data_IF_689726621839
#
_entry.id   IF_689726621839
#
_cell.length_a   1.000
_cell.length_b   1.000
_cell.length_c   1.000
_cell.angle_alpha   90.00
_cell.angle_beta   90.00
_cell.angle_gamma   90.00
#
_symmetry.space_group_name_H-M   'P 1'
#
loop_
_entity.id
_entity.type
_entity.pdbx_description
1 polymer ?
#
# COMPACT_ATOMS: atom_id res chain seq x y z
N UNK A 1 -4.55 -1.52 -10.37
CA UNK A 1 -4.63 -2.97 -11.01
C UNK A 1 -3.35 -3.40 -11.64
N UNK A 2 -2.31 -3.87 -11.28
CA UNK A 2 -1.12 -4.52 -11.68
C UNK A 2 -1.05 -5.81 -11.66
N UNK A 3 -0.41 -6.55 -12.67
CA UNK A 3 0.20 -7.89 -12.49
C UNK A 3 1.24 -8.03 -13.09
N UNK A 4 2.51 -8.60 -13.06
CA UNK A 4 3.26 -9.14 -13.12
C UNK A 4 3.75 -10.90 -12.75
N UNK A 5 4.51 -11.47 -13.74
CA UNK A 5 5.21 -12.94 -13.70
C UNK A 5 6.17 -12.80 -13.24
N UNK A 6 6.30 -13.70 -12.35
CA UNK A 6 7.87 -13.56 -10.93
C UNK A 6 8.96 -14.70 -11.96
N UNK A 7 9.77 -13.31 -12.46
CA UNK A 7 11.17 -13.97 -13.54
C UNK A 7 12.12 -14.53 -11.93
N UNK A 8 13.15 -15.06 -12.61
CA UNK A 8 14.57 -15.85 -12.04
C UNK A 8 15.03 -14.92 -11.15
N UNK A 9 15.25 -13.38 -12.10
CA UNK A 9 16.07 -12.35 -11.32
C UNK A 9 15.44 -11.62 -10.32
N UNK A 10 14.12 -12.08 -10.23
CA UNK A 10 13.00 -11.66 -8.53
C UNK A 10 13.52 -12.58 -7.60
N UNK A 11 14.09 -13.69 -7.87
CA UNK A 11 14.66 -14.79 -6.75
C UNK A 11 15.64 -13.96 -5.39
N UNK A 12 15.33 -14.63 -4.40
CA UNK A 12 16.41 -14.38 -3.21
C UNK A 12 16.97 -15.78 -2.90
N UNK A 13 17.83 -15.68 -1.61
CA UNK A 13 18.71 -16.43 -1.82
C UNK A 13 17.68 -18.06 -1.38
N UNK A 14 16.94 -17.47 -0.34
CA UNK A 14 15.92 -19.03 -0.18
C UNK A 14 15.60 -19.51 -1.28
N UNK A 15 15.07 -18.84 -2.60
CA UNK A 15 14.41 -19.42 -3.53
C UNK A 15 13.25 -19.23 -3.52
N UNK A 16 12.73 -17.87 -3.05
CA UNK A 16 11.58 -17.25 -3.33
C UNK A 16 11.72 -15.64 -3.70
N UNK A 17 10.60 -14.86 -4.32
CA UNK A 17 10.75 -13.89 -4.32
C UNK A 17 10.67 -13.00 -3.49
N UNK A 18 11.79 -11.89 -3.65
CA UNK A 18 12.24 -10.72 -2.93
C UNK A 18 11.30 -9.96 -2.15
N UNK A 19 10.61 -10.16 -1.15
CA UNK A 19 9.71 -9.38 -0.20
C UNK A 19 10.17 -7.88 -1.00
N UNK A 20 11.02 -7.36 -0.90
CA UNK A 20 11.06 -6.21 -1.52
C UNK A 20 10.54 -5.70 -2.95
N UNK A 21 10.71 -7.09 -3.79
CA UNK A 21 9.98 -6.59 -5.21
C UNK A 21 8.71 -6.71 -5.02
N UNK A 22 8.22 -6.96 -4.26
CA UNK A 22 6.88 -7.06 -4.09
C UNK A 22 6.05 -6.09 -3.27
N UNK A 23 6.86 -5.49 -2.73
CA UNK A 23 6.89 -3.65 -1.84
C UNK A 23 6.83 -2.99 -2.84
N UNK A 24 7.90 -2.97 -3.80
CA UNK A 24 7.82 -2.53 -4.97
C UNK A 24 6.53 -2.41 -5.69
N UNK A 25 6.38 -2.98 -5.87
CA UNK A 25 4.83 -3.50 -6.74
C UNK A 25 3.36 -2.71 -6.24
N UNK A 26 3.65 -3.10 -4.85
CA UNK A 26 2.39 -2.26 -3.76
C UNK A 26 2.83 -0.69 -4.06
N UNK A 27 4.03 -0.35 -3.67
CA UNK A 27 4.22 0.62 -3.82
C UNK A 27 3.76 1.86 -5.34
N UNK A 28 4.05 0.87 -6.67
CA UNK A 28 3.86 1.41 -7.67
C UNK A 28 2.00 1.71 -7.99
N UNK A 29 1.77 0.00 -7.65
CA UNK A 29 -0.07 0.25 -7.49
C UNK A 29 -0.79 0.91 -6.44
N UNK A 30 -0.11 1.11 -5.53
CA UNK A 30 -0.42 2.58 -4.87
C UNK A 30 -0.76 3.52 -5.53
N UNK A 31 0.80 4.41 -5.59
CA UNK A 31 1.24 5.31 -6.45
C UNK A 31 0.09 5.83 -7.52
N UNK A 32 0.01 4.88 -8.37
CA UNK A 32 -1.56 4.94 -9.53
C UNK A 32 -2.63 5.13 -9.16
N UNK A 33 -3.30 4.41 -8.00
CA UNK A 33 -4.20 4.90 -7.43
C UNK A 33 -4.76 6.19 -6.65
N UNK A 34 -3.55 6.51 -6.26
CA UNK A 34 -3.33 7.59 -5.37
C UNK A 34 -3.60 8.55 -6.89
N UNK A 35 -3.03 8.54 -7.59
CA UNK A 35 -2.54 9.66 -8.62
C UNK A 35 -4.11 9.48 -9.28
N UNK A 36 -4.62 8.39 -9.77
CA UNK A 36 -6.16 8.72 -10.15
C UNK A 36 -7.28 9.68 -9.46
N UNK A 37 -6.55 8.96 -8.52
CA UNK A 37 -7.86 9.66 -7.39
C UNK A 37 -7.49 11.42 -7.38
N UNK A 38 -6.20 12.12 -7.17
CA UNK A 38 -6.05 13.44 -6.87
C UNK A 38 -6.12 13.81 -8.31
N UNK A 39 -5.64 13.12 -9.14
CA UNK A 39 -4.88 14.16 -10.21
C UNK A 39 -3.46 15.02 -10.31
N UNK A 40 -2.76 14.63 -8.93
CA UNK A 40 -1.58 15.13 -8.67
C UNK A 40 -0.70 13.97 -8.57
N UNK A 41 0.67 14.87 -8.94
CA UNK A 41 1.96 13.98 -7.92
C UNK A 41 1.79 13.52 -7.15
N UNK A 42 2.34 12.48 -6.71
CA UNK A 42 1.96 11.65 -5.16
C UNK A 42 3.57 11.42 -5.21
N UNK A 43 4.03 11.29 -3.26
CA UNK A 43 5.18 10.31 -3.06
C UNK A 43 4.75 9.41 -1.86
N UNK A 44 4.95 8.50 -1.90
CA UNK A 44 5.40 7.88 -0.50
C UNK A 44 5.83 8.57 0.73
N UNK A 45 4.57 8.78 1.89
CA UNK A 45 5.14 8.98 3.29
C UNK A 45 5.31 8.19 4.44
N UNK A 46 4.92 7.06 4.07
CA UNK A 46 5.16 5.53 4.59
C UNK A 46 4.27 4.35 4.53
N UNK A 47 4.84 3.28 4.84
CA UNK A 47 3.98 2.23 4.48
C UNK A 47 3.84 1.25 6.16
N UNK A 48 2.81 1.37 6.50
CA UNK A 48 2.05 0.16 7.29
C UNK A 48 2.38 -1.32 7.55
N UNK A 49 2.54 -1.60 8.61
CA UNK A 49 3.13 -3.41 9.50
C UNK A 49 1.90 -3.81 7.42
N UNK A 50 3.23 -4.76 6.66
CA UNK A 50 2.89 -5.19 5.98
C UNK A 50 3.89 -6.84 6.54
N UNK A 51 2.94 -7.63 6.30
CA UNK A 51 2.49 -8.97 6.79
C UNK A 51 3.04 -10.19 5.44
N UNK A 52 4.02 -10.80 5.25
CA UNK A 52 3.85 -12.07 4.22
C UNK A 52 3.43 -13.36 4.51
N UNK A 53 2.04 -13.60 4.58
CA UNK A 53 1.22 -14.79 4.79
C UNK A 53 1.89 -15.79 4.34
N UNK A 54 1.95 -16.17 2.87
CA UNK A 54 2.78 -16.92 2.08
C UNK A 54 3.96 -16.78 0.76
N UNK A 55 4.90 -17.44 0.50
CA UNK A 55 5.73 -16.51 -0.03
C UNK A 55 5.35 -16.98 -1.79
N UNK A 56 5.78 -15.80 -2.79
CA UNK A 56 5.55 -15.52 -3.96
C UNK A 56 6.75 -16.44 -4.19
N UNK A 57 7.04 -17.79 -5.39
CA UNK A 57 7.53 -18.03 -5.77
C UNK A 57 8.02 -17.42 -7.53
N UNK A 58 9.19 -17.74 -7.80
CA UNK A 58 9.59 -17.83 -9.44
C UNK A 58 8.56 -18.73 -9.83
N UNK A 59 7.69 -17.58 -11.08
CA UNK A 59 7.05 -18.48 -12.11
C UNK A 59 5.56 -18.37 -11.44
N UNK A 60 5.45 -17.96 -10.35
CA UNK A 60 3.90 -17.08 -10.20
C UNK A 60 3.59 -16.10 -10.63
N UNK A 61 2.27 -16.04 -10.78
CA UNK A 61 2.09 -14.77 -11.44
C UNK A 61 1.43 -13.69 -10.52
N UNK A 62 1.71 -12.71 -9.87
CA UNK A 62 1.76 -11.73 -9.19
C UNK A 62 0.21 -10.61 -9.31
N UNK A 63 -0.86 -10.69 -8.47
CA UNK A 63 -1.87 -9.79 -8.82
C UNK A 63 -1.42 -8.30 -7.64
N UNK A 64 -1.47 -7.29 -8.35
CA UNK A 64 -1.65 -6.31 -6.97
C UNK A 64 -2.87 -5.57 -6.77
N UNK A 65 -3.61 -5.32 -6.43
CA UNK A 65 -4.91 -4.57 -6.61
C UNK A 65 -5.27 -3.23 -5.09
N UNK A 66 -5.05 -2.21 -5.34
CA UNK A 66 -4.98 -0.61 -4.93
C UNK A 66 -6.19 -0.16 -4.76
N UNK A 67 -6.55 0.26 -4.02
CA UNK A 67 -8.01 1.21 -3.80
C UNK A 67 -7.50 2.17 -2.69
N UNK A 68 -7.88 3.55 -2.90
CA UNK A 68 -7.88 4.47 -2.07
C UNK A 68 -9.02 4.59 -0.84
N UNK A 69 -8.71 4.34 0.03
CA UNK A 69 -9.48 4.03 1.52
C UNK A 69 -9.76 5.17 2.23
N UNK A 70 -9.00 6.34 2.26
CA UNK A 70 -9.09 7.13 2.82
C UNK A 70 -8.44 8.76 2.39
N UNK A 71 -9.30 9.55 2.29
CA UNK A 71 -8.26 11.22 1.93
C UNK A 71 -8.73 12.20 3.14
N UNK A 72 -7.47 13.08 3.42
CA UNK A 72 -7.36 13.84 4.58
C UNK A 72 -6.95 15.13 3.84
N UNK A 73 -6.43 15.65 4.57
CA UNK A 73 -6.17 17.16 3.69
C UNK A 73 -5.46 17.62 2.46
N UNK A 74 -3.93 16.60 2.71
CA UNK A 74 -3.10 16.53 1.75
C UNK A 74 -2.28 15.12 1.20
N UNK A 75 -3.15 14.30 2.04
CA UNK A 75 -2.68 12.63 2.51
C UNK A 75 -3.72 11.79 1.82
N UNK A 76 -3.67 10.29 1.52
CA UNK A 76 -4.16 9.76 1.21
C UNK A 76 -4.21 8.26 1.82
N UNK A 77 -4.15 7.51 2.24
CA UNK A 77 -4.62 5.54 2.41
C UNK A 77 -4.96 4.78 1.50
N UNK A 78 -3.99 4.21 0.65
CA UNK A 78 -4.07 3.23 -0.19
C UNK A 78 -3.68 1.73 0.31
N UNK A 79 -5.02 1.22 0.81
CA UNK A 79 -5.16 -0.35 1.16
C UNK A 79 -4.49 -1.08 -0.26
N UNK A 80 -3.81 -1.81 -0.41
CA UNK A 80 -2.82 -3.32 -1.40
C UNK A 80 -3.14 -4.29 -0.63
N UNK A 81 -3.89 -5.65 -2.10
CA UNK A 81 -3.97 -6.60 -1.94
C UNK A 81 -3.07 -7.56 -2.53
N UNK A 82 -2.21 -7.90 -2.10
CA UNK A 82 -1.52 -8.68 -3.18
C UNK A 82 -1.41 -10.36 -3.41
N UNK A 83 -2.03 -11.28 -4.36
CA UNK A 83 -2.84 -12.50 -4.89
C UNK A 83 -1.49 -12.96 -5.54
N UNK A 84 -0.99 -14.14 -5.43
CA UNK A 84 -0.51 -14.68 -6.58
C UNK A 84 -1.10 -15.69 -7.41
N UNK A 85 -0.77 -16.31 -8.24
CA UNK A 85 -1.62 -17.55 -8.85
C UNK A 85 -0.30 -18.37 -9.58
N UNK A 86 -0.16 -19.79 -9.19
CA UNK A 86 0.09 -20.62 -9.92
C UNK A 86 0.22 -20.81 -10.89
N UNK A 87 0.57 -20.74 -12.21
CA UNK A 87 -0.13 -20.49 -13.80
C UNK A 87 -0.31 -22.08 -13.90
N UNK A 88 -0.14 -22.78 -13.52
CA UNK A 88 0.10 -24.57 -14.27
C UNK A 88 -1.21 -24.61 -13.23
N UNK A 89 -1.27 -24.73 -12.42
CA UNK A 89 -2.14 -24.75 -11.64
C UNK A 89 -4.37 -23.98 -11.80
N UNK A 90 -3.90 -22.50 -12.06
CA UNK A 90 -4.82 -21.57 -11.71
C UNK A 90 -4.84 -21.27 -10.11
N UNK A 91 -4.00 -21.34 -9.56
CA UNK A 91 -4.24 -21.90 -8.22
C UNK A 91 -4.14 -20.32 -7.52
N UNK A 92 -5.43 -19.80 -7.07
CA UNK A 92 -4.89 -18.29 -6.28
C UNK A 92 -5.06 -18.08 -4.84
N UNK A 93 -4.11 -17.52 -4.21
CA UNK A 93 -3.57 -17.37 -2.67
C UNK A 93 -2.87 -15.59 -2.23
N UNK A 94 -4.17 -15.70 -1.25
CA UNK A 94 -3.50 -14.28 -1.38
C UNK A 94 -1.83 -14.31 -0.02
N UNK A 95 -1.42 -13.42 -0.77
CA UNK A 95 -0.10 -12.95 -0.15
C UNK A 95 0.25 -11.94 1.32
N UNK A 96 0.04 -10.98 1.02
CA UNK A 96 -0.18 -10.17 1.99
C UNK A 96 -1.10 -8.67 1.65
N UNK A 97 -1.55 -8.25 2.59
CA UNK A 97 -1.93 -6.94 2.62
C UNK A 97 -0.62 -6.13 2.87
N UNK A 98 -0.76 -4.33 2.30
CA UNK A 98 -0.06 -3.47 2.58
C UNK A 98 -1.07 -1.77 2.82
N UNK A 99 -0.83 -1.10 3.57
CA UNK A 99 -1.27 0.25 3.97
C UNK A 99 -0.23 1.21 3.68
N UNK A 100 -0.32 2.08 2.93
CA UNK A 100 0.59 3.05 1.97
C UNK A 100 -0.23 4.38 2.42
N UNK A 101 0.75 5.48 2.52
CA UNK A 101 0.04 7.03 2.87
C UNK A 101 0.92 7.23 2.04
N UNK A 102 0.14 8.22 0.84
CA UNK A 102 0.40 8.91 -0.49
C UNK A 102 0.54 10.31 -0.12
N UNK A 103 1.14 11.02 -0.20
CA UNK A 103 1.35 12.43 -0.16
C UNK A 103 1.03 12.88 -1.64
N UNK A 104 0.16 13.77 -1.68
CA UNK A 104 -0.16 14.83 -3.04
C UNK A 104 0.54 15.90 -2.86
N UNK A 105 1.59 16.24 -3.98
CA UNK A 105 2.66 17.22 -4.46
C UNK A 105 1.81 17.84 -5.57
N UNK A 106 1.94 19.47 -5.74
CA UNK A 106 2.06 20.80 -6.80
C UNK A 106 3.29 20.33 -7.14
N UNK A 107 3.39 21.28 -8.44
CA UNK A 107 4.71 21.34 -9.36
C UNK A 107 5.81 21.34 -8.18
N UNK A 108 5.74 22.29 -7.50
CA UNK A 108 7.04 23.06 -6.28
C UNK A 108 7.13 22.06 -5.41
N UNK A 109 6.52 20.91 -5.36
CA UNK A 109 6.94 19.87 -4.59
C UNK A 109 6.03 20.07 -3.36
N UNK A 110 5.29 21.18 -3.14
CA UNK A 110 4.61 21.46 -2.22
C UNK A 110 3.50 20.68 -1.95
N UNK A 111 2.87 19.89 -0.18
CA UNK A 111 1.56 19.21 -0.16
C UNK A 111 0.54 20.22 -0.78
N UNK A 112 -0.40 19.71 -1.32
CA UNK A 112 -1.16 19.97 -1.94
C UNK A 112 -2.90 19.38 -1.80
N UNK A 113 -3.51 20.16 -1.45
CA UNK A 113 -4.96 19.10 -1.13
C UNK A 113 -5.45 18.42 -2.06
N UNK A 114 -6.28 17.15 -1.40
CA UNK A 114 -7.12 16.15 -2.55
C UNK A 114 -8.40 15.93 -2.30
N UNK A 115 -8.85 16.06 -3.11
CA UNK A 115 -10.10 15.55 -3.29
C UNK A 115 -10.52 14.60 -1.79
N UNK A 116 -11.99 14.59 -1.15
CA UNK A 116 -11.98 13.67 -0.30
C UNK A 116 -12.80 12.30 -1.14
N UNK A 117 -13.03 11.14 -0.54
CA UNK A 117 -13.31 9.85 -0.62
C UNK A 117 -14.72 9.41 -0.15
N UNK A 118 -15.44 9.69 -1.22
CA UNK A 118 -17.28 9.09 -1.11
C UNK A 118 -17.25 7.88 -1.12
N UNK A 119 -17.31 6.80 0.42
CA UNK A 119 -17.99 5.83 0.06
C UNK A 119 -19.31 5.62 -0.33
N UNK A 120 -19.58 4.96 -1.44
CA UNK A 120 -20.88 4.26 -1.54
C UNK A 120 -21.35 2.72 -1.14
N UNK A 121 -20.62 2.09 -0.67
CA UNK A 121 -20.84 0.53 -0.38
C UNK A 121 -20.42 0.56 1.02
N UNK A 122 -20.75 -0.27 1.50
CA UNK A 122 -20.44 -0.55 3.10
C UNK A 122 -19.60 -1.01 3.46
N UNK A 123 -18.74 -1.76 2.18
CA UNK A 123 -17.48 -2.18 1.68
C UNK A 123 -16.40 -0.84 1.68
N UNK A 124 -16.88 0.01 1.23
CA UNK A 124 -15.63 1.07 1.34
C UNK A 124 -15.97 1.83 2.40
N UNK A 125 -17.19 2.14 2.98
CA UNK A 125 -17.41 2.81 4.92
C UNK A 125 -16.26 2.05 5.65
N UNK A 126 -16.58 0.53 5.78
CA UNK A 126 -15.54 -0.22 6.66
C UNK A 126 -14.24 0.47 6.08
N UNK A 127 -13.61 0.33 4.77
CA UNK A 127 -12.50 0.47 4.82
C UNK A 127 -11.89 2.19 5.30
N UNK A 128 -12.33 3.04 5.10
CA UNK A 128 -12.47 4.22 5.25
C UNK A 128 -12.30 4.32 6.85
N UNK A 129 -13.14 3.45 7.43
CA UNK A 129 -13.20 3.53 9.10
C UNK A 129 -12.01 2.60 10.07
N UNK A 130 -11.52 1.48 8.84
CA UNK A 130 -10.14 1.17 9.39
C UNK A 130 -9.35 2.34 8.85
N UNK A 131 -9.09 2.93 8.19
CA UNK A 131 -7.91 3.46 7.65
C UNK A 131 -8.09 4.76 8.77
N UNK A 132 -9.16 5.34 9.45
CA UNK A 132 -8.99 6.78 10.38
C UNK A 132 -8.56 5.72 11.59
N UNK A 133 -9.05 4.51 11.56
CA UNK A 133 -8.13 3.65 13.37
C UNK A 133 -6.52 4.13 12.81
N UNK A 134 -5.96 3.09 12.34
CA UNK A 134 -4.92 2.94 11.46
C UNK A 134 -4.36 4.39 11.69
N UNK A 135 -4.91 5.51 11.06
CA UNK A 135 -4.06 6.68 11.25
C UNK A 135 -4.25 7.45 12.40
N UNK A 136 -5.24 7.16 13.64
CA UNK A 136 -5.17 7.62 15.26
C UNK A 136 -3.89 6.70 15.39
N UNK A 137 -3.80 5.37 15.73
CA UNK A 137 -3.03 4.73 15.96
C UNK A 137 -1.61 4.87 15.68
N UNK A 138 -1.53 5.05 14.46
CA UNK A 138 0.27 5.74 14.14
C UNK A 138 0.36 7.46 14.51
N UNK A 139 -0.49 8.11 14.55
CA UNK A 139 -0.68 9.74 15.07
C UNK A 139 0.02 9.20 16.84
N UNK A 140 -0.50 8.53 16.98
CA UNK A 140 -0.20 9.06 18.84
C UNK A 140 0.98 7.54 19.17
N UNK A 141 1.45 6.62 18.58
CA UNK A 141 2.61 5.91 18.14
C UNK A 141 3.59 6.83 18.44
N UNK A 142 3.95 7.75 16.87
CA UNK A 142 4.41 8.83 17.24
C UNK A 142 4.69 9.71 17.78
N UNK A 143 3.46 10.03 18.77
CA UNK A 143 4.45 11.32 19.77
C UNK A 143 4.50 10.46 20.73
N UNK A 144 3.89 9.25 21.46
CA UNK A 144 4.65 8.66 22.66
C UNK A 144 5.87 8.66 22.41
N UNK A 145 6.67 8.09 20.99
CA UNK A 145 7.93 8.00 20.74
C UNK A 145 8.50 9.18 20.92
N UNK A 146 8.14 10.14 20.55
CA UNK A 146 8.91 11.97 20.77
C UNK A 146 8.49 11.81 21.71
N UNK A 147 8.03 12.25 22.53
CA UNK A 147 7.70 12.57 24.20
C UNK A 147 8.80 11.32 24.87
N UNK A 148 9.12 10.35 24.92
CA UNK A 148 9.59 8.99 25.27
C UNK A 148 11.42 9.95 25.12
N UNK A 149 11.63 10.29 23.93
CA UNK A 149 13.22 10.78 23.25
C UNK A 149 13.38 12.26 24.22
N UNK A 150 12.18 13.13 24.45
CA UNK A 150 12.40 14.44 25.27
C UNK A 150 12.39 14.11 26.40
N UNK A 151 12.61 12.52 27.12
CA UNK A 151 12.48 12.63 28.70
C UNK A 151 14.01 12.24 29.28
N UNK A 152 15.05 11.96 27.85
CA UNK A 152 16.18 11.18 28.16
C UNK A 152 17.39 12.06 27.71
#
# INVERSE_FOLDING_TARGET
MLTRWMGVGDANTAGSVHGGTVMKLCDEAAGIAAIRHCRQRVVTAGVDRMIFLHPVLVGDLVTVRATVNAAWRTSMEVGVRVEREQVRTGELEHTSTAYLTMVALDEDRRPVEVPPVEPRTEEERRRRDEAELRRRNRLAEREQIVRARDRG
#
